data_IF_043136789400
#
_entry.id   IF_043136789400
#
_cell.length_a   1.000
_cell.length_b   1.000
_cell.length_c   1.000
_cell.angle_alpha   90.00
_cell.angle_beta   90.00
_cell.angle_gamma   90.00
#
_symmetry.space_group_name_H-M   'P 1'
#
loop_
_entity.id
_entity.type
_entity.pdbx_description
1 polymer ?
#
# COMPACT_ATOMS: atom_id res chain seq x y z
N UNK A 1 -15.85 76.10 27.30
CA UNK A 1 -14.85 75.66 26.00
C UNK A 1 -14.74 73.38 25.82
N UNK A 2 -16.14 73.16 25.93
CA UNK A 2 -15.36 71.84 25.63
C UNK A 2 -16.89 70.99 24.97
N UNK A 3 -18.13 72.12 24.47
CA UNK A 3 -19.22 71.43 23.75
C UNK A 3 -19.18 71.88 21.97
N UNK A 4 -17.86 72.22 21.79
CA UNK A 4 -17.39 72.83 20.45
C UNK A 4 -16.59 71.36 19.56
N UNK A 5 -16.45 70.27 20.69
CA UNK A 5 -15.27 69.52 20.05
C UNK A 5 -16.44 68.31 19.46
N UNK A 6 -17.53 68.22 20.06
CA UNK A 6 -18.16 66.76 19.72
C UNK A 6 -19.19 67.07 18.39
N UNK A 7 -19.26 67.98 17.91
CA UNK A 7 -19.48 67.77 16.69
C UNK A 7 -19.12 67.73 15.75
N UNK A 8 -17.43 67.63 15.58
CA UNK A 8 -17.16 67.53 14.18
C UNK A 8 -16.30 65.94 14.19
N UNK A 9 -16.90 64.82 14.88
CA UNK A 9 -16.46 63.37 14.89
C UNK A 9 -17.79 62.40 14.35
N UNK A 10 -19.07 62.76 14.45
CA UNK A 10 -20.25 62.38 13.74
C UNK A 10 -20.35 62.53 12.67
N UNK A 11 -19.80 63.83 11.90
CA UNK A 11 -19.78 63.75 10.62
C UNK A 11 -18.93 63.10 9.08
N UNK A 12 -17.52 62.37 10.19
CA UNK A 12 -16.64 62.34 9.35
C UNK A 12 -17.13 60.38 9.03
N UNK A 13 -18.30 59.66 10.05
CA UNK A 13 -18.11 58.15 9.81
C UNK A 13 -19.65 58.28 8.88
N UNK A 14 -20.52 58.60 9.18
CA UNK A 14 -21.67 58.56 7.41
C UNK A 14 -21.41 58.98 6.43
N UNK A 15 -20.00 59.51 6.04
CA UNK A 15 -19.37 59.42 4.43
C UNK A 15 -18.25 58.02 4.56
N UNK A 16 -17.83 57.80 5.53
CA UNK A 16 -17.22 56.30 4.82
C UNK A 16 -18.20 54.59 4.73
N UNK A 17 -19.69 55.08 5.78
CA UNK A 17 -20.28 53.70 5.27
C UNK A 17 -21.19 53.52 3.84
N UNK A 18 -21.26 54.93 3.66
CA UNK A 18 -21.74 54.85 2.03
C UNK A 18 -21.21 53.97 0.76
N UNK A 19 -19.84 54.31 0.87
CA UNK A 19 -18.87 53.63 -0.35
C UNK A 19 -18.88 51.93 0.04
N UNK A 20 -18.42 51.76 1.37
CA UNK A 20 -18.54 50.23 1.10
C UNK A 20 -19.67 49.24 1.34
N UNK A 21 -21.11 49.82 1.04
CA UNK A 21 -22.11 49.26 0.66
C UNK A 21 -21.99 49.28 -0.16
N UNK A 22 -21.91 49.32 -1.47
CA UNK A 22 -21.89 49.46 -2.56
C UNK A 22 -21.41 48.38 -3.60
N UNK A 23 -19.64 48.28 -2.57
CA UNK A 23 -19.00 47.29 -3.04
C UNK A 23 -19.40 45.60 -2.98
N UNK A 24 -20.47 45.51 -1.95
CA UNK A 24 -21.06 43.96 -1.73
C UNK A 24 -22.47 43.31 -2.89
N UNK A 25 -22.76 44.39 -3.98
CA UNK A 25 -23.69 44.27 -4.35
C UNK A 25 -23.97 43.59 -6.17
N UNK A 26 -22.04 43.07 -5.99
CA UNK A 26 -21.88 42.68 -7.64
C UNK A 26 -20.51 41.90 -7.81
N UNK A 27 -20.95 40.97 -7.13
CA UNK A 27 -19.81 39.30 -7.50
C UNK A 27 -20.97 38.40 -7.43
N UNK A 28 -22.13 38.57 -8.01
CA UNK A 28 -23.03 36.97 -8.26
C UNK A 28 -22.50 37.16 -9.54
N UNK A 29 -21.50 36.46 -10.20
CA UNK A 29 -21.67 35.73 -11.90
C UNK A 29 -20.80 34.41 -11.68
N UNK A 30 -21.97 33.28 -11.97
CA UNK A 30 -21.61 32.38 -11.58
C UNK A 30 -20.64 31.61 -12.01
N UNK A 31 -19.33 31.89 -11.38
CA UNK A 31 -18.66 30.32 -11.41
C UNK A 31 -18.82 29.20 -11.17
N UNK A 32 -19.42 28.46 -11.24
CA UNK A 32 -19.15 26.85 -10.80
C UNK A 32 -18.04 26.38 -10.90
N UNK A 33 -17.53 26.59 -9.78
CA UNK A 33 -16.53 25.99 -9.16
C UNK A 33 -16.67 24.45 -8.61
N UNK A 34 -16.32 23.60 -10.09
CA UNK A 34 -16.21 22.41 -9.75
C UNK A 34 -14.72 22.24 -8.69
N UNK A 35 -15.19 22.01 -7.47
CA UNK A 35 -14.48 21.33 -6.46
C UNK A 35 -14.04 20.00 -7.02
N UNK A 36 -12.44 20.05 -7.87
CA UNK A 36 -11.85 18.93 -7.76
C UNK A 36 -11.47 18.32 -6.91
N UNK A 37 -12.23 17.51 -6.30
CA UNK A 37 -11.66 16.59 -4.76
C UNK A 37 -10.90 15.80 -5.38
N UNK A 38 -9.21 16.33 -4.48
CA UNK A 38 -8.67 15.54 -5.10
C UNK A 38 -8.27 14.47 -3.66
N UNK A 39 -8.62 13.67 -3.83
CA UNK A 39 -8.77 12.00 -2.98
C UNK A 39 -7.05 11.96 -2.97
N UNK A 40 -6.69 12.61 -1.79
CA UNK A 40 -5.45 11.78 -1.21
C UNK A 40 -5.22 10.18 -1.59
N UNK A 41 -4.22 9.61 -2.16
CA UNK A 41 -4.26 8.07 -2.23
C UNK A 41 -3.85 7.75 -0.67
N UNK A 42 -5.05 7.00 -0.31
CA UNK A 42 -4.38 6.22 1.28
C UNK A 42 -3.85 5.07 0.76
N UNK A 43 -2.27 4.64 1.16
CA UNK A 43 -2.01 3.30 1.36
C UNK A 43 -3.16 2.18 1.86
N UNK A 44 -3.19 1.29 0.72
CA UNK A 44 -4.15 -0.19 1.48
C UNK A 44 -2.99 -1.26 2.22
N UNK A 45 -3.69 -1.49 3.27
CA UNK A 45 -2.94 -2.19 4.15
C UNK A 45 -3.71 -3.88 4.34
N UNK A 46 -2.98 -4.70 4.12
CA UNK A 46 -3.37 -6.35 4.09
C UNK A 46 -3.00 -7.29 5.38
N UNK A 47 -3.49 -7.24 6.07
CA UNK A 47 -3.11 -8.08 7.29
C UNK A 47 -4.00 -9.26 7.87
N UNK A 48 -3.80 -10.37 7.58
CA UNK A 48 -4.32 -11.21 8.48
C UNK A 48 -4.06 -11.45 9.96
N UNK A 49 -4.77 -12.64 10.69
CA UNK A 49 -4.29 -12.69 12.10
C UNK A 49 -4.23 -14.07 12.19
N UNK A 50 -3.94 -14.20 13.41
CA UNK A 50 -3.01 -15.87 13.51
C UNK A 50 -3.94 -16.51 14.07
N UNK A 51 -4.06 -18.24 13.10
CA UNK A 51 -4.84 -19.08 13.92
C UNK A 51 -4.03 -20.74 13.47
N UNK A 52 -2.77 -20.67 13.19
CA UNK A 52 -1.87 -21.37 12.98
C UNK A 52 -0.42 -21.29 13.65
N UNK A 53 0.38 -22.32 13.20
CA UNK A 53 1.94 -22.21 13.58
C UNK A 53 2.49 -23.31 12.35
N UNK A 54 3.34 -23.05 12.16
CA UNK A 54 4.33 -23.54 11.01
C UNK A 54 5.73 -23.76 11.27
N UNK A 55 6.13 -24.95 11.37
CA UNK A 55 7.58 -26.00 11.76
C UNK A 55 7.75 -26.57 10.72
N UNK A 56 9.33 -26.84 11.06
CA UNK A 56 10.48 -25.86 10.72
C UNK A 56 11.05 -25.20 10.23
N UNK A 57 11.56 -23.92 9.67
CA UNK A 57 12.72 -23.02 9.12
C UNK A 57 13.66 -22.61 9.53
N UNK A 58 14.93 -23.18 8.81
CA UNK A 58 16.16 -22.77 9.04
C UNK A 58 16.79 -23.58 8.83
N UNK A 59 18.37 -23.69 8.92
CA UNK A 59 19.36 -24.51 8.95
C UNK A 59 19.33 -25.70 9.99
N UNK A 60 19.38 -27.10 9.81
CA UNK A 60 19.56 -27.61 8.22
C UNK A 60 18.23 -28.00 7.27
N UNK A 61 17.03 -27.81 7.74
CA UNK A 61 15.90 -28.20 7.23
C UNK A 61 15.48 -27.16 6.37
N UNK A 62 14.35 -26.87 6.72
CA UNK A 62 13.27 -26.00 5.32
C UNK A 62 14.31 -24.79 4.86
N UNK A 63 14.89 -24.65 3.84
CA UNK A 63 15.80 -23.10 3.60
C UNK A 63 14.78 -21.98 2.79
N UNK A 64 13.40 -22.15 2.79
CA UNK A 64 13.05 -20.72 2.53
C UNK A 64 11.34 -21.33 2.59
N UNK A 65 10.60 -20.29 3.08
CA UNK A 65 8.79 -20.29 3.41
C UNK A 65 8.50 -19.03 2.90
N UNK A 66 7.40 -19.30 2.42
CA UNK A 66 7.10 -18.08 1.50
C UNK A 66 5.34 -17.98 1.74
N UNK A 67 4.97 -16.70 1.24
CA UNK A 67 3.59 -16.15 1.21
C UNK A 67 3.37 -16.07 -0.16
N UNK A 68 2.90 -16.66 -1.18
CA UNK A 68 2.22 -16.01 -2.51
C UNK A 68 0.97 -15.01 -2.20
N UNK A 69 0.76 -14.51 -3.37
CA UNK A 69 -0.40 -13.09 -3.37
C UNK A 69 0.11 -12.69 -4.84
N UNK A 70 -1.51 -12.60 -4.78
CA UNK A 70 -2.16 -11.73 -6.31
C UNK A 70 -1.94 -9.96 -5.99
N UNK A 71 -0.98 -9.15 -6.53
CA UNK A 71 -0.83 -8.26 -6.54
C UNK A 71 -2.13 -7.06 -6.36
N UNK A 72 -2.79 -6.03 -5.61
CA UNK A 72 -3.28 -5.11 -6.41
C UNK A 72 -3.35 -4.40 -7.29
N UNK A 73 -1.60 -4.20 -7.65
CA UNK A 73 -1.58 -3.27 -8.62
C UNK A 73 -1.24 -1.78 -7.54
N UNK A 74 -0.21 -1.15 -7.96
CA UNK A 74 0.59 -0.10 -7.30
C UNK A 74 2.15 -0.51 -6.41
N UNK A 75 2.20 0.17 -5.63
CA UNK A 75 3.75 0.23 -5.24
C UNK A 75 3.67 -0.78 -4.32
N UNK A 76 4.36 -1.94 -3.98
CA UNK A 76 4.42 -2.47 -2.40
C UNK A 76 5.88 -1.50 -1.56
N UNK A 77 5.01 -1.51 -0.74
CA UNK A 77 5.90 -0.60 0.62
C UNK A 77 6.46 -0.68 1.47
N UNK A 78 5.72 -1.73 2.03
CA UNK A 78 6.19 -2.67 3.28
C UNK A 78 5.87 -4.33 3.28
N UNK A 79 6.38 -5.10 3.91
CA UNK A 79 6.20 -6.27 3.97
C UNK A 79 6.17 -6.80 5.49
N UNK A 80 5.54 -7.78 6.35
CA UNK A 80 6.09 -7.93 7.72
C UNK A 80 5.99 -9.31 7.74
N UNK A 81 6.57 -10.12 8.01
CA UNK A 81 6.39 -11.81 8.76
C UNK A 81 6.30 -11.79 10.41
N UNK A 82 5.26 -13.00 10.92
CA UNK A 82 5.45 -13.06 12.11
C UNK A 82 6.17 -14.15 12.44
N UNK A 83 7.45 -14.67 13.27
CA UNK A 83 7.65 -15.35 13.94
C UNK A 83 7.56 -16.20 15.15
N UNK A 84 7.75 -16.67 15.55
CA UNK A 84 7.09 -17.73 16.74
C UNK A 84 8.16 -18.13 17.48
N UNK A 85 9.50 -18.91 16.96
CA UNK A 85 10.46 -19.25 17.93
C UNK A 85 11.09 -19.16 16.95
N UNK A 86 12.29 -20.03 18.06
CA UNK A 86 13.44 -20.56 17.10
C UNK A 86 14.84 -19.89 17.53
N UNK A 87 16.15 -19.92 16.21
CA UNK A 87 17.10 -19.52 17.22
C UNK A 87 17.75 -18.57 16.19
N UNK A 88 18.47 -17.36 16.96
CA UNK A 88 19.28 -16.29 16.11
C UNK A 88 20.05 -17.08 15.25
N UNK A 89 19.87 -15.81 14.00
CA UNK A 89 21.02 -15.73 12.66
C UNK A 89 20.58 -15.11 11.90
N UNK A 90 21.28 -15.03 10.62
CA UNK A 90 21.22 -14.24 8.99
C UNK A 90 19.74 -14.81 8.51
N UNK A 91 19.22 -14.02 7.72
CA UNK A 91 18.59 -14.88 6.48
C UNK A 91 18.65 -13.57 5.04
N UNK A 92 17.84 -13.77 4.17
CA UNK A 92 17.25 -13.06 3.59
C UNK A 92 15.72 -13.08 2.90
N UNK A 93 14.88 -11.89 2.62
CA UNK A 93 13.74 -11.77 2.25
C UNK A 93 14.04 -11.28 0.71
N UNK A 94 12.95 -11.92 0.07
CA UNK A 94 13.25 -11.90 -1.08
C UNK A 94 11.51 -11.79 -2.28
N UNK A 95 11.43 -10.61 -3.06
CA UNK A 95 10.12 -10.55 -3.86
C UNK A 95 10.58 -11.12 -5.19
N UNK A 96 10.00 -11.94 -5.89
CA UNK A 96 9.86 -12.89 -6.81
C UNK A 96 8.50 -13.08 -7.50
N UNK A 97 8.58 -13.11 -9.02
CA UNK A 97 7.61 -13.68 -9.87
C UNK A 97 7.13 -15.37 -9.44
N UNK A 98 5.83 -15.49 -9.77
CA UNK A 98 5.36 -16.42 -9.01
C UNK A 98 4.48 -17.01 -10.33
N UNK A 99 4.90 -18.61 -11.39
CA UNK A 99 4.41 -19.21 -12.28
C UNK A 99 2.83 -20.35 -11.60
N UNK A 100 2.82 -19.89 -10.41
CA UNK A 100 1.76 -20.86 -9.90
C UNK A 100 2.40 -22.23 -9.28
N UNK A 101 3.90 -22.24 -9.37
CA UNK A 101 4.10 -23.53 -9.03
C UNK A 101 5.93 -23.30 -8.22
N UNK A 102 6.15 -22.11 -8.57
CA UNK A 102 7.63 -22.12 -8.43
C UNK A 102 7.95 -20.83 -8.01
N UNK A 103 9.23 -20.00 -7.54
CA UNK A 103 9.29 -18.54 -8.10
C UNK A 103 10.34 -18.81 -9.25
N UNK A 104 9.74 -17.44 -10.26
CA UNK A 104 10.51 -17.51 -11.42
C UNK A 104 11.08 -16.26 -11.62
N UNK A 105 12.34 -16.01 -12.47
CA UNK A 105 12.73 -14.65 -13.41
C UNK A 105 14.17 -13.98 -12.31
N UNK A 106 14.44 -13.00 -12.21
CA UNK A 106 15.49 -12.58 -11.46
C UNK A 106 14.63 -11.75 -9.55
N UNK A 107 15.27 -11.71 -8.91
CA UNK A 107 14.69 -11.21 -7.45
C UNK A 107 14.17 -9.89 -8.18
N UNK A 108 13.29 -9.61 -7.75
CA UNK A 108 12.59 -8.33 -7.61
C UNK A 108 12.18 -7.22 -6.65
N UNK A 109 13.04 -7.55 -5.57
CA UNK A 109 13.62 -7.53 -4.48
C UNK A 109 14.35 -8.10 -3.38
N UNK A 110 15.19 -7.66 -2.86
CA UNK A 110 16.07 -8.38 -1.52
C UNK A 110 16.27 -7.71 -0.85
N UNK A 111 16.30 -8.27 0.43
CA UNK A 111 17.33 -7.64 1.50
C UNK A 111 17.49 -8.76 3.02
N UNK A 112 18.60 -8.25 3.02
CA UNK A 112 19.62 -9.37 4.54
C UNK A 112 18.77 -8.65 5.86
N UNK A 113 18.56 -10.03 6.22
CA UNK A 113 18.33 -9.54 7.84
C UNK A 113 19.26 -10.50 8.96
N UNK A 114 18.87 -9.75 10.18
CA UNK A 114 19.54 -10.62 11.00
C UNK A 114 18.08 -10.89 12.27
N UNK A 115 18.24 -12.01 12.19
CA UNK A 115 17.20 -12.62 13.84
C UNK A 115 17.34 -12.82 14.85
N UNK A 116 17.03 -12.11 15.98
CA UNK A 116 17.28 -12.15 16.96
C UNK A 116 16.83 -13.47 17.97
N UNK A 117 16.31 -14.22 17.03
CA UNK A 117 15.58 -15.82 18.02
C UNK A 117 14.24 -15.39 18.49
N UNK A 118 13.65 -16.27 19.05
CA UNK A 118 12.29 -16.08 20.05
C UNK A 118 11.17 -15.66 18.70
N UNK A 119 10.17 -15.07 19.56
CA UNK A 119 9.16 -14.35 19.18
C UNK A 119 9.37 -12.84 18.57
N UNK A 120 9.47 -12.76 17.55
CA UNK A 120 9.15 -11.60 16.88
C UNK A 120 8.42 -11.50 15.80
N UNK A 121 8.36 -10.03 15.45
CA UNK A 121 8.13 -9.75 14.10
C UNK A 121 9.46 -9.05 12.97
N UNK A 122 9.79 -9.44 12.00
CA UNK A 122 10.52 -9.16 10.85
C UNK A 122 9.74 -8.51 9.74
N UNK A 123 10.11 -6.63 9.48
CA UNK A 123 9.50 -5.97 9.05
C UNK A 123 10.39 -5.22 8.05
N UNK A 124 10.01 -5.17 6.77
CA UNK A 124 10.77 -5.19 5.70
C UNK A 124 10.02 -3.42 5.20
N UNK A 125 10.97 -2.34 5.05
CA UNK A 125 10.20 -1.19 4.26
C UNK A 125 11.06 -0.82 3.67
N UNK A 126 10.25 0.51 2.87
CA UNK A 126 10.84 1.26 1.59
C UNK A 126 11.06 0.17 0.30
N UNK A 127 10.18 -0.74 0.37
CA UNK A 127 10.20 -1.96 -1.03
C UNK A 127 10.13 -0.80 -2.16
N UNK A 128 9.09 -0.14 -1.85
CA UNK A 128 8.67 0.63 -3.40
C UNK A 128 8.91 -0.26 -4.94
N UNK A 129 8.27 -1.34 -4.56
CA UNK A 129 8.08 -2.15 -5.93
C UNK A 129 7.53 -1.93 -6.33
N UNK A 130 7.01 -1.52 -7.69
CA UNK A 130 5.88 -1.25 -8.47
C UNK A 130 5.34 -2.30 -9.07
N UNK A 131 3.87 -3.38 -8.91
CA UNK A 131 3.33 -4.54 -8.78
C UNK A 131 2.10 -4.08 -9.77
N UNK A 132 2.13 -4.90 -10.76
CA UNK A 132 1.17 -5.07 -12.22
C UNK A 132 -0.19 -6.16 -11.24
N UNK A 133 -1.32 -5.30 -11.25
CA UNK A 133 -2.56 -5.42 -10.99
C UNK A 133 -2.95 -7.03 -11.78
N UNK A 134 -3.43 -7.96 -10.53
CA UNK A 134 -3.54 -9.20 -11.08
C UNK A 134 -2.37 -10.71 -11.55
N UNK A 135 -0.94 -9.70 -11.09
CA UNK A 135 0.06 -10.77 -11.45
C UNK A 135 -0.03 -11.65 -10.06
N UNK A 136 0.42 -12.75 -10.18
CA UNK A 136 0.96 -13.23 -8.85
C UNK A 136 2.60 -13.40 -8.18
N UNK A 137 2.79 -13.14 -7.02
CA UNK A 137 3.78 -13.30 -6.74
C UNK A 137 4.72 -14.10 -5.61
N UNK A 138 5.60 -14.21 -5.07
CA UNK A 138 5.59 -14.45 -3.82
C UNK A 138 6.44 -13.72 -3.05
N UNK A 139 6.53 -13.46 -1.40
CA UNK A 139 7.50 -12.51 -0.69
C UNK A 139 7.85 -13.70 0.29
N UNK A 140 9.19 -13.82 0.19
CA UNK A 140 9.97 -15.24 0.89
C UNK A 140 10.83 -14.98 1.80
N UNK A 141 10.94 -15.67 3.34
CA UNK A 141 12.35 -15.84 3.26
C UNK A 141 13.19 -17.01 3.43
N UNK A 142 14.39 -16.56 3.38
CA UNK A 142 15.16 -18.01 2.72
C UNK A 142 16.41 -18.02 3.93
N UNK A 143 17.40 -18.52 4.25
CA UNK A 143 18.82 -19.54 4.53
C UNK A 143 19.49 -19.46 3.27
N UNK A 144 18.70 -19.24 2.09
CA UNK A 144 19.89 -19.99 0.77
C UNK A 144 20.98 -18.80 0.07
N UNK A 145 22.47 -19.43 0.33
CA UNK A 145 23.32 -18.69 -0.20
C UNK A 145 23.73 -17.97 1.49
N UNK A 146 23.03 -18.35 2.69
CA UNK A 146 23.91 -17.71 3.42
C UNK A 146 25.00 -19.09 4.38
N UNK A 147 26.05 -18.56 5.16
CA UNK A 147 27.05 -19.44 5.56
C UNK A 147 26.16 -20.42 6.70
N UNK A 148 26.24 -21.49 6.64
CA UNK A 148 25.26 -22.31 7.51
C UNK A 148 25.59 -22.49 9.14
N UNK A 149 26.88 -21.80 9.39
CA UNK A 149 27.08 -21.55 11.01
C UNK A 149 26.45 -19.83 11.48
N UNK A 150 26.08 -19.38 10.08
CA UNK A 150 25.47 -18.03 10.43
C UNK A 150 24.37 -17.98 10.18
N UNK A 151 23.37 -18.57 9.54
CA UNK A 151 21.92 -18.62 8.96
C UNK A 151 21.09 -18.98 10.71
N UNK A 152 20.07 -18.38 10.76
CA UNK A 152 18.91 -19.23 11.56
C UNK A 152 18.43 -20.52 11.27
N UNK A 153 18.35 -21.13 12.40
CA UNK A 153 17.98 -22.70 12.56
C UNK A 153 16.46 -22.52 13.54
N UNK A 154 15.86 -23.80 13.35
CA UNK A 154 14.83 -23.81 14.14
C UNK A 154 13.48 -23.15 14.16
N UNK A 155 13.40 -22.00 13.27
CA UNK A 155 12.49 -20.93 13.25
C UNK A 155 10.42 -21.12 12.94
N UNK A 156 10.09 -21.01 13.73
CA UNK A 156 8.51 -21.36 13.62
C UNK A 156 8.28 -19.87 13.49
N UNK A 157 6.79 -20.16 12.21
CA UNK A 157 6.44 -19.07 11.75
C UNK A 157 4.74 -18.80 11.75
N UNK A 158 3.96 -17.97 12.47
CA UNK A 158 2.98 -17.88 12.69
C UNK A 158 1.76 -18.32 11.83
N UNK A 159 1.13 -18.92 11.53
CA UNK A 159 -0.01 -19.40 10.66
C UNK A 159 -0.98 -18.63 10.56
N UNK A 160 -1.73 -18.51 9.29
CA UNK A 160 -3.52 -17.98 9.15
C UNK A 160 -4.07 -19.09 8.47
N UNK A 161 -5.62 -18.84 8.16
CA UNK A 161 -6.41 -19.40 7.14
C UNK A 161 -6.91 -18.26 6.42
N UNK A 162 -6.63 -17.50 6.51
CA UNK A 162 -7.19 -16.14 5.82
C UNK A 162 -6.25 -14.93 5.30
N UNK A 163 -6.51 -14.46 4.13
CA UNK A 163 -5.40 -13.82 3.03
C UNK A 163 -5.64 -12.62 2.87
N UNK A 164 -6.40 -12.19 3.74
CA UNK A 164 -7.01 -10.40 4.18
C UNK A 164 -7.42 -10.02 2.35
N UNK A 165 -7.81 -10.61 1.57
CA UNK A 165 -8.50 -10.55 0.55
C UNK A 165 -7.40 -10.13 -0.61
N UNK A 166 -5.51 -10.52 0.13
CA UNK A 166 -4.60 -10.06 -0.95
C UNK A 166 -4.03 -11.56 -2.11
N UNK A 167 -4.81 -12.22 -1.81
CA UNK A 167 -5.01 -13.83 -2.31
C UNK A 167 -3.74 -14.93 -1.94
N UNK A 168 -3.51 -15.68 -3.03
CA UNK A 168 -2.18 -16.68 -2.45
C UNK A 168 -2.42 -17.49 -1.21
N UNK A 169 -1.09 -18.07 -0.99
CA UNK A 169 -1.15 -19.43 -0.16
C UNK A 169 0.59 -19.50 0.56
N UNK A 170 0.58 -19.79 1.62
CA UNK A 170 2.16 -20.65 2.43
C UNK A 170 2.72 -21.35 1.14
N UNK A 171 3.61 -21.33 1.18
CA UNK A 171 4.63 -22.39 -0.02
C UNK A 171 5.95 -22.63 0.86
N UNK A 172 6.68 -23.29 0.46
CA UNK A 172 7.98 -23.82 0.64
C UNK A 172 9.11 -24.25 -0.12
N UNK A 173 10.47 -24.25 0.65
CA UNK A 173 11.15 -25.30 -0.47
C UNK A 173 12.56 -25.21 0.34
N UNK A 174 12.99 -27.15 0.17
CA UNK A 174 13.83 -27.56 0.80
C UNK A 174 14.61 -27.59 -0.30
N UNK A 175 15.62 -26.19 -0.58
CA UNK A 175 16.77 -26.12 -1.53
C UNK A 175 17.96 -26.32 -1.30
N UNK A 176 18.14 -27.45 -0.01
CA UNK A 176 19.67 -27.65 0.56
C UNK A 176 20.48 -26.54 0.67
N UNK A 177 20.11 -25.00 0.88
CA UNK A 177 21.24 -23.71 0.61
C UNK A 177 21.18 -23.59 -0.63
N UNK A 178 20.74 -23.95 -1.97
CA UNK A 178 20.64 -23.48 -2.75
C UNK A 178 19.65 -21.82 -3.24
N UNK A 179 19.74 -21.33 -4.24
CA UNK A 179 19.26 -20.29 -4.33
C UNK A 179 17.40 -20.90 -5.22
N UNK A 180 16.81 -20.30 -4.41
CA UNK A 180 15.62 -21.00 -5.16
C UNK A 180 15.44 -20.61 -6.59
N UNK A 181 15.48 -19.75 -7.21
CA UNK A 181 15.67 -18.86 -8.56
C UNK A 181 16.00 -19.67 -9.57
N UNK A 182 17.55 -20.22 -8.90
CA UNK A 182 17.98 -21.18 -9.25
C UNK A 182 17.98 -22.67 -9.90
N UNK A 183 16.30 -23.12 -9.38
CA UNK A 183 16.12 -24.34 -9.02
C UNK A 183 14.97 -24.89 -10.30
N UNK A 184 14.46 -25.39 -10.78
CA UNK A 184 13.07 -25.76 -11.36
C UNK A 184 12.01 -26.44 -10.49
N UNK A 185 12.28 -26.37 -9.06
CA UNK A 185 11.51 -27.44 -8.13
C UNK A 185 10.82 -26.65 -7.70
N UNK A 186 9.32 -27.35 -8.05
CA UNK A 186 8.06 -26.84 -7.34
C UNK A 186 7.74 -26.75 -5.85
N UNK A 187 7.47 -25.82 -5.62
CA UNK A 187 7.31 -25.31 -3.86
C UNK A 187 6.42 -25.97 -3.61
N UNK A 188 6.16 -26.89 -2.41
CA UNK A 188 5.13 -27.22 -1.50
C UNK A 188 4.27 -26.74 -0.72
N UNK A 189 3.67 -27.56 -0.31
CA UNK A 189 2.03 -26.24 0.35
C UNK A 189 2.35 -27.01 2.03
N UNK A 190 1.12 -26.96 2.64
CA UNK A 190 1.68 -27.58 3.94
C UNK A 190 -0.02 -27.21 4.59
N UNK A 191 -0.51 -27.92 5.55
CA UNK A 191 -2.10 -27.88 5.83
C UNK A 191 -2.22 -26.69 6.84
N UNK A 192 -1.41 -25.13 7.16
CA UNK A 192 -1.63 -24.25 6.76
C UNK A 192 -1.60 -23.11 5.80
N UNK A 193 -2.92 -22.49 5.79
CA UNK A 193 -3.04 -22.17 4.01
C UNK A 193 -1.94 -21.04 3.76
N UNK A 194 -2.06 -19.92 5.07
CA UNK A 194 -1.21 -18.90 5.44
C UNK A 194 -0.27 -18.62 6.06
N UNK A 195 0.61 -18.17 5.57
CA UNK A 195 1.77 -16.93 6.78
C UNK A 195 1.00 -16.36 7.59
N UNK A 196 1.59 -16.09 8.52
CA UNK A 196 0.99 -14.91 8.87
C UNK A 196 1.42 -13.72 8.40
N UNK A 197 0.88 -12.59 7.82
CA UNK A 197 1.37 -11.17 7.61
C UNK A 197 0.93 -9.95 6.88
N UNK A 198 1.67 -9.03 7.18
CA UNK A 198 1.03 -7.55 7.06
C UNK A 198 1.83 -7.17 5.64
N UNK A 199 0.74 -6.51 4.59
CA UNK A 199 1.81 -5.86 3.51
C UNK A 199 0.77 -4.54 3.63
N UNK A 200 1.92 -3.61 3.16
CA UNK A 200 1.12 -2.48 2.36
C UNK A 200 1.50 -2.05 1.09
N UNK A 201 0.59 -1.52 -0.09
CA UNK A 201 0.46 -0.98 -0.88
C UNK A 201 0.16 0.41 -1.12
N UNK A 202 0.61 0.88 -1.79
CA UNK A 202 0.88 2.48 -2.15
C UNK A 202 -0.15 2.29 -3.35
N UNK A 203 -1.36 3.13 -3.41
CA UNK A 203 -2.41 3.37 -4.87
C UNK A 203 -1.91 4.12 -5.61
N UNK A 204 -1.31 3.07 -6.66
CA UNK A 204 -1.55 4.10 -7.61
C UNK A 204 -2.66 4.82 -8.12
N UNK A 205 -2.45 6.08 -8.34
CA UNK A 205 -3.88 6.73 -8.94
C UNK A 205 -4.10 6.43 -10.50
N UNK A 206 -5.19 5.76 -10.65
CA UNK A 206 -5.63 5.10 -11.49
C UNK A 206 -6.50 6.65 -11.98
N UNK A 207 -6.40 7.63 -13.17
CA UNK A 207 -6.61 9.05 -13.37
C UNK A 207 -8.43 8.69 -13.66
N UNK A 208 -9.45 9.11 -13.20
CA UNK A 208 -10.44 8.92 -13.02
C UNK A 208 -10.79 9.40 -14.85
N UNK A 209 -11.63 8.10 -15.27
CA UNK A 209 -11.82 7.95 -16.65
C UNK A 209 -12.10 9.31 -17.26
N UNK A 210 -11.12 9.96 -18.29
CA UNK A 210 -11.46 11.52 -18.84
C UNK A 210 -13.01 11.41 -19.49
N UNK A 211 -13.58 10.20 -19.12
CA UNK A 211 -15.20 10.25 -19.24
C UNK A 211 -16.26 11.05 -18.46
N UNK A 212 -15.55 10.83 -16.88
CA UNK A 212 -16.38 11.62 -16.09
C UNK A 212 -15.96 13.25 -16.14
N UNK A 213 -15.31 13.70 -16.56
CA UNK A 213 -14.80 15.11 -17.07
C UNK A 213 -15.75 15.58 -17.83
N UNK A 214 -15.52 14.74 -19.37
CA UNK A 214 -16.36 14.50 -20.30
C UNK A 214 -17.88 14.95 -20.18
N UNK A 215 -18.80 13.90 -19.45
CA UNK A 215 -20.22 13.95 -18.77
C UNK A 215 -20.53 15.44 -18.07
N UNK A 216 -19.54 15.54 -17.40
CA UNK A 216 -19.44 16.84 -16.63
C UNK A 216 -19.79 17.78 -17.62
N UNK A 217 -18.72 17.86 -18.02
CA UNK A 217 -18.77 19.38 -19.72
C UNK A 217 -20.39 18.98 -20.60
N UNK A 218 -20.80 17.50 -20.79
CA UNK A 218 -21.78 17.43 -21.53
C UNK A 218 -22.85 17.90 -21.07
N UNK A 219 -23.21 17.82 -20.15
CA UNK A 219 -24.31 18.38 -18.97
C UNK A 219 -24.31 19.97 -19.10
N UNK A 220 -23.47 20.65 -18.75
CA UNK A 220 -23.12 21.79 -18.62
C UNK A 220 -23.24 22.21 -20.41
N UNK A 221 -23.09 21.78 -21.72
CA UNK A 221 -23.54 22.21 -22.37
C UNK A 221 -24.93 21.98 -22.79
N UNK A 222 -25.52 20.91 -22.58
CA UNK A 222 -26.90 21.05 -22.35
C UNK A 222 -28.04 21.89 -21.33
N UNK A 223 -27.22 22.48 -20.35
CA UNK A 223 -27.92 23.37 -20.10
C UNK A 223 -27.77 24.45 -20.58
N UNK A 224 -26.66 25.09 -21.24
CA UNK A 224 -26.13 26.22 -21.93
C UNK A 224 -27.21 25.96 -22.87
N UNK A 225 -27.90 25.34 -23.87
CA UNK A 225 -28.37 25.22 -24.97
C UNK A 225 -30.10 25.87 -24.64
N UNK A 226 -30.27 25.46 -23.60
CA UNK A 226 -32.28 25.57 -23.63
C UNK A 226 -32.27 27.34 -23.03
N UNK A 227 -31.31 28.42 -23.18
CA UNK A 227 -31.52 29.24 -22.77
C UNK A 227 -31.86 30.21 -24.48
N UNK A 228 -31.85 29.56 -25.45
CA UNK A 228 -32.13 30.70 -26.83
C UNK A 228 -33.57 30.01 -27.10
N UNK A 229 -35.15 30.72 -26.58
CA UNK A 229 -35.89 30.97 -27.27
C UNK A 229 -36.72 32.37 -26.41
N UNK A 230 -36.39 33.25 -27.21
CA UNK A 230 -37.67 34.50 -26.95
C UNK A 230 -36.70 35.34 -28.28
N UNK A 231 -37.70 34.69 -29.29
CA UNK A 231 -38.10 36.26 -30.31
C UNK A 231 -39.25 35.79 -31.22
#
# INVERSE_FOLDING_TARGET
>A
MAYLMLRLGALRLSIFLGEIMKFVKSVVFGGAVALLSITGANAATYANTPNGQIFSMGYPDTTSYGQTFSAPGGDLLNWTFYLTGGNSGSGRFVIADWDGSKAVGPELFNSSFSYAGGVQSVSFSGINLGMLAGNDYIAYMTIAGVDPVDAYSDVSVSGSSDDDGLGGEFRYLNSGGVDPLSLDNVWDSYFVSDMQFSAEFGVSQVPEPAMLSLFGLALLGLMGTRSRKSV
#
